data_IF_965794150506
#
_entry.id   IF_965794150506
#
_cell.length_a   1.000
_cell.length_b   1.000
_cell.length_c   1.000
_cell.angle_alpha   90.00
_cell.angle_beta   90.00
_cell.angle_gamma   90.00
#
_symmetry.space_group_name_H-M   'P 1'
#
loop_
_entity.id
_entity.type
_entity.pdbx_description
1 polymer ?
#
# COMPACT_ATOMS: atom_id res chain seq x y z
N UNK A 1 23.21 26.59 -10.10
CA UNK A 1 21.35 27.10 -10.33
C UNK A 1 20.99 26.67 -9.40
N UNK A 2 19.73 28.13 -9.26
CA UNK A 2 18.74 27.79 -7.39
C UNK A 2 18.28 26.17 -7.19
N UNK A 3 18.09 25.49 -6.73
CA UNK A 3 17.27 24.56 -6.09
C UNK A 3 16.17 25.17 -5.47
N UNK A 4 15.02 25.09 -5.86
CA UNK A 4 13.36 25.67 -5.79
C UNK A 4 13.44 24.50 -4.81
N UNK A 5 13.52 24.65 -3.37
CA UNK A 5 12.69 23.78 -2.42
C UNK A 5 11.02 24.18 -2.32
N UNK A 6 10.09 22.69 -2.92
CA UNK A 6 8.99 22.33 -2.77
C UNK A 6 8.34 22.28 -1.30
N UNK A 7 8.13 23.30 -1.00
CA UNK A 7 7.26 23.22 0.18
C UNK A 7 6.72 21.61 0.98
N UNK A 8 7.75 21.05 1.75
CA UNK A 8 7.06 20.17 2.85
C UNK A 8 6.26 21.16 3.87
N UNK A 9 5.05 20.34 4.10
CA UNK A 9 3.66 20.68 4.17
C UNK A 9 3.80 21.30 5.55
N UNK A 10 3.01 22.67 5.15
CA UNK A 10 2.65 23.40 7.04
C UNK A 10 2.00 22.73 8.01
N UNK A 11 2.05 22.53 9.27
CA UNK A 11 1.70 22.52 10.56
C UNK A 11 0.19 22.70 10.20
N UNK A 12 -0.69 22.02 9.94
CA UNK A 12 -2.05 21.92 10.17
C UNK A 12 -2.18 21.43 11.71
N UNK A 13 -1.99 21.89 12.42
CA UNK A 13 -2.47 21.65 14.52
C UNK A 13 -3.92 22.08 13.70
N UNK A 14 -4.56 21.38 13.96
CA UNK A 14 -6.01 20.77 14.25
C UNK A 14 -6.22 20.57 15.85
N UNK A 15 -5.86 21.58 16.71
CA UNK A 15 -7.06 20.94 18.18
C UNK A 15 -8.37 20.65 17.59
N UNK A 16 -8.55 19.74 18.19
CA UNK A 16 -9.51 19.81 18.30
C UNK A 16 -9.86 18.80 19.62
N UNK A 17 -9.77 19.24 20.17
CA UNK A 17 -10.33 19.08 21.96
C UNK A 17 -12.36 18.97 21.43
N UNK A 18 -12.25 17.47 21.20
CA UNK A 18 -13.95 17.33 21.47
C UNK A 18 -13.91 16.37 22.72
N UNK A 19 -14.52 16.87 23.47
CA UNK A 19 -15.26 16.62 25.02
C UNK A 19 -16.01 15.23 24.35
N UNK A 20 -15.87 13.86 24.35
CA UNK A 20 -16.36 13.11 23.85
C UNK A 20 -17.18 12.70 25.50
N UNK A 21 -18.73 13.09 25.96
CA UNK A 21 -19.05 13.02 27.06
C UNK A 21 -19.32 11.51 27.27
N UNK A 22 -19.01 10.34 28.59
CA UNK A 22 -19.09 9.44 28.81
C UNK A 22 -20.64 8.75 28.84
N UNK A 23 -20.39 8.55 27.75
CA UNK A 23 -21.90 7.11 27.38
C UNK A 23 -21.11 5.87 27.64
N UNK A 24 -20.94 5.75 28.59
CA UNK A 24 -20.82 4.04 29.02
C UNK A 24 -22.26 3.87 29.43
N UNK A 25 -22.53 2.94 28.50
CA UNK A 25 -24.25 2.48 28.50
C UNK A 25 -24.13 1.26 27.57
N UNK A 26 -23.57 0.31 27.84
CA UNK A 26 -24.24 -1.17 27.94
C UNK A 26 -24.12 -1.55 26.27
N UNK A 27 -23.13 -2.11 26.02
CA UNK A 27 -22.78 -2.65 24.78
C UNK A 27 -23.12 -4.32 25.26
N UNK A 28 -24.15 -4.57 25.67
CA UNK A 28 -24.83 -5.91 25.91
C UNK A 28 -24.66 -6.63 25.04
N UNK A 29 -23.13 -8.14 25.44
CA UNK A 29 -23.29 -9.46 25.19
C UNK A 29 -23.90 -9.99 24.56
N UNK A 30 -24.74 -9.76 23.71
CA UNK A 30 -25.79 -10.61 22.99
C UNK A 30 -25.58 -10.48 21.32
N UNK A 31 -24.47 -9.41 20.73
CA UNK A 31 -23.92 -9.29 19.19
C UNK A 31 -22.81 -9.84 19.20
N UNK A 32 -21.74 -10.23 19.80
CA UNK A 32 -20.41 -9.91 19.87
C UNK A 32 -20.28 -11.99 19.88
N UNK A 33 -21.77 -12.96 19.99
CA UNK A 33 -21.55 -14.38 19.17
C UNK A 33 -21.31 -14.43 17.72
N UNK A 34 -21.57 -13.54 16.68
CA UNK A 34 -22.08 -13.63 15.66
C UNK A 34 -21.15 -13.25 14.78
N UNK A 35 -19.91 -12.94 15.12
CA UNK A 35 -19.15 -12.51 14.34
C UNK A 35 -17.75 -13.14 14.28
N UNK A 36 -17.89 -14.13 13.36
CA UNK A 36 -16.59 -14.78 13.59
C UNK A 36 -15.60 -14.65 12.10
N UNK A 37 -15.72 -14.20 11.48
CA UNK A 37 -15.38 -13.36 10.29
C UNK A 37 -15.99 -11.73 9.85
N UNK A 38 -15.40 -11.28 9.32
CA UNK A 38 -14.81 -9.99 8.31
C UNK A 38 -14.72 -10.05 6.84
N UNK A 39 -15.76 -10.10 5.79
CA UNK A 39 -15.41 -9.85 4.46
C UNK A 39 -15.12 -9.08 4.27
N UNK A 40 -14.32 -8.12 3.59
CA UNK A 40 -14.15 -7.07 2.54
C UNK A 40 -14.05 -8.11 0.89
N UNK A 41 -14.68 -7.55 -0.26
CA UNK A 41 -14.42 -7.97 -1.86
C UNK A 41 -14.10 -6.64 -2.36
N UNK A 42 -13.07 -6.41 -2.92
CA UNK A 42 -12.08 -5.17 -3.51
C UNK A 42 -12.66 -5.39 -5.49
N UNK A 43 -12.89 -3.95 -5.46
CA UNK A 43 -13.71 -3.94 -7.13
C UNK A 43 -15.25 -4.41 -6.77
N UNK A 44 -15.51 -3.97 -5.34
CA UNK A 44 -17.03 -4.02 -5.43
C UNK A 44 -17.31 -2.36 -4.86
N UNK A 45 -18.32 -1.74 -4.76
CA UNK A 45 -19.18 -0.90 -4.52
C UNK A 45 -18.90 -0.74 -2.64
N UNK A 46 -18.41 0.38 -2.63
CA UNK A 46 -18.07 0.20 -0.54
C UNK A 46 -19.23 -0.17 0.07
N UNK A 47 -20.44 0.60 -0.65
CA UNK A 47 -21.49 0.60 0.26
C UNK A 47 -21.79 -0.95 -0.14
N UNK A 48 -21.75 -1.62 -0.60
CA UNK A 48 -22.16 -3.28 -1.10
C UNK A 48 -21.11 -3.80 0.08
N UNK A 49 -20.06 -3.57 -0.37
CA UNK A 49 -18.89 -4.63 0.45
C UNK A 49 -19.52 -4.31 1.89
N UNK A 50 -19.75 -2.96 2.65
CA UNK A 50 -19.44 -2.50 4.22
C UNK A 50 -20.89 -3.55 4.37
N UNK A 51 -22.09 -3.52 3.40
CA UNK A 51 -23.13 -4.60 4.19
C UNK A 51 -23.50 -5.85 4.54
N UNK A 52 -22.68 -6.19 3.00
CA UNK A 52 -21.82 -7.88 2.78
C UNK A 52 -20.98 -8.02 4.03
N UNK A 53 -20.51 -7.49 4.46
CA UNK A 53 -19.14 -7.65 4.99
C UNK A 53 -19.12 -8.56 6.62
N UNK A 54 -20.27 -8.41 7.63
CA UNK A 54 -20.44 -8.70 8.23
C UNK A 54 -20.20 -8.42 9.78
N UNK A 55 -20.02 -6.98 9.48
CA UNK A 55 -20.00 -6.00 10.70
C UNK A 55 -21.10 -5.76 10.86
N UNK A 56 -21.15 -5.45 12.19
CA UNK A 56 -22.81 -4.89 12.93
C UNK A 56 -23.17 -3.61 12.14
N UNK A 57 -21.92 -2.92 12.38
CA UNK A 57 -22.15 -1.35 12.39
C UNK A 57 -20.71 -0.57 12.23
N UNK A 58 -20.81 0.06 11.03
CA UNK A 58 -19.63 1.14 11.02
C UNK A 58 -19.99 2.56 11.37
N UNK A 59 -18.59 2.71 11.93
CA UNK A 59 -18.35 4.60 11.56
C UNK A 59 -18.11 4.86 10.09
N UNK A 60 -18.90 5.57 9.51
CA UNK A 60 -18.83 6.18 7.92
C UNK A 60 -18.47 7.63 8.08
N UNK A 61 -17.71 8.18 7.32
CA UNK A 61 -17.44 9.44 6.62
C UNK A 61 -17.31 9.99 5.01
N UNK A 62 -17.29 11.04 4.55
CA UNK A 62 -17.21 11.10 3.30
C UNK A 62 -16.59 12.34 3.61
N UNK A 63 -15.34 12.57 2.91
CA UNK A 63 -14.46 13.97 3.23
C UNK A 63 -14.01 14.54 1.57
N UNK A 64 -14.58 15.34 1.48
CA UNK A 64 -13.95 15.84 0.00
C UNK A 64 -14.05 14.62 -1.56
N UNK A 65 -15.13 13.62 -0.89
CA UNK A 65 -15.11 12.95 -2.43
C UNK A 65 -14.69 11.54 -1.71
N UNK A 66 -13.54 11.32 -0.54
CA UNK A 66 -13.34 10.12 -0.13
C UNK A 66 -13.90 9.67 0.71
N UNK A 67 -14.80 8.37 0.59
CA UNK A 67 -15.51 7.61 1.04
C UNK A 67 -14.51 7.22 2.52
N UNK A 68 -15.23 6.65 3.70
CA UNK A 68 -14.92 5.59 4.85
C UNK A 68 -15.91 5.02 5.06
N UNK A 69 -15.44 3.75 5.39
CA UNK A 69 -16.01 2.78 6.81
C UNK A 69 -15.10 1.96 7.69
N UNK A 70 -14.90 2.21 9.18
CA UNK A 70 -13.92 1.93 9.35
C UNK A 70 -14.75 1.24 11.02
N UNK A 71 -14.23 0.38 11.53
CA UNK A 71 -14.28 -0.50 12.74
C UNK A 71 -13.31 -0.50 13.63
N UNK A 72 -13.75 -0.29 14.67
CA UNK A 72 -12.90 -0.31 16.20
C UNK A 72 -12.91 -1.59 17.26
N UNK A 73 -11.71 -1.62 17.77
CA UNK A 73 -12.27 -2.54 18.84
C UNK A 73 -12.27 -4.29 18.25
N UNK A 74 -12.11 -4.65 17.48
CA UNK A 74 -12.62 -5.68 16.81
C UNK A 74 -11.99 -7.12 16.91
N UNK A 75 -12.87 -7.95 17.91
CA UNK A 75 -12.49 -8.96 19.05
C UNK A 75 -11.39 -10.28 18.20
N UNK A 76 -10.56 -10.16 19.27
CA UNK A 76 -9.62 -11.01 18.88
C UNK A 76 -9.49 -12.21 18.14
N UNK A 77 -10.73 -12.87 18.27
CA UNK A 77 -11.14 -14.37 17.56
C UNK A 77 -11.96 -13.96 16.35
N UNK A 78 -11.92 -12.77 15.37
CA UNK A 78 -12.70 -12.11 14.26
C UNK A 78 -11.63 -12.26 13.21
N UNK A 79 -11.40 -13.29 12.72
CA UNK A 79 -10.66 -13.13 11.11
C UNK A 79 -11.12 -12.12 10.01
N UNK A 80 -10.44 -11.26 9.57
CA UNK A 80 -10.52 -10.00 8.20
C UNK A 80 -10.11 -10.91 7.34
N UNK A 81 -11.10 -11.02 6.36
CA UNK A 81 -10.93 -11.87 4.92
C UNK A 81 -11.28 -11.15 3.78
N UNK A 82 -9.98 -10.95 3.09
CA UNK A 82 -10.32 -10.32 1.34
C UNK A 82 -10.48 -11.13 1.14
N UNK A 83 -11.44 -11.48 0.38
CA UNK A 83 -12.25 -12.50 -0.54
C UNK A 83 -12.15 -11.97 -2.18
N UNK A 84 -11.02 -12.74 -3.08
CA UNK A 84 -11.61 -12.58 -4.23
C UNK A 84 -11.54 -14.24 -5.60
N UNK A 85 -12.32 -13.97 -6.45
CA UNK A 85 -12.70 -15.62 -7.32
C UNK A 85 -11.03 -16.08 -7.43
N UNK A 86 -10.95 -17.62 -6.93
CA UNK A 86 -9.58 -17.98 -6.83
C UNK A 86 -8.88 -17.85 -5.31
N UNK A 87 -9.07 -16.90 -4.69
CA UNK A 87 -7.65 -16.09 -3.64
C UNK A 87 -8.73 -15.87 -2.81
N UNK A 88 -7.91 -16.05 -1.20
CA UNK A 88 -8.50 -15.42 -0.06
C UNK A 88 -6.91 -14.87 0.90
N UNK A 89 -7.31 -13.88 1.41
CA UNK A 89 -6.20 -13.37 2.45
C UNK A 89 -6.73 -13.31 3.63
N UNK A 90 -6.13 -13.59 4.82
CA UNK A 90 -6.90 -13.90 6.14
C UNK A 90 -5.74 -13.27 6.97
N UNK A 91 -6.18 -12.23 7.80
CA UNK A 91 -5.28 -11.65 8.49
C UNK A 91 -5.99 -11.68 10.02
N UNK A 92 -5.72 -12.33 11.08
CA UNK A 92 -5.68 -12.14 12.41
C UNK A 92 -5.68 -10.81 13.55
N UNK A 93 -6.17 -11.34 14.47
CA UNK A 93 -5.77 -10.43 15.35
C UNK A 93 -5.78 -8.43 15.27
N UNK A 94 -6.74 -8.81 14.39
CA UNK A 94 -6.99 -6.99 14.67
C UNK A 94 -7.39 -6.27 15.52
N UNK A 95 -7.12 -4.44 15.87
CA UNK A 95 -7.34 -3.54 16.80
C UNK A 95 -8.93 -3.15 15.71
N UNK A 96 -8.80 -2.65 14.64
CA UNK A 96 -9.69 -2.10 13.48
C UNK A 96 -8.91 -2.37 12.40
N UNK A 97 -10.37 -1.75 11.31
CA UNK A 97 -9.98 -1.62 9.70
C UNK A 97 -10.75 -0.21 9.23
N UNK A 98 -10.43 0.15 8.34
CA UNK A 98 -11.05 0.86 7.70
C UNK A 98 -10.79 0.65 6.27
N UNK A 99 -12.08 0.79 5.73
CA UNK A 99 -11.84 0.68 4.05
C UNK A 99 -12.16 2.13 3.77
N UNK A 100 -12.14 2.53 2.11
CA UNK A 100 -11.83 3.53 1.54
C UNK A 100 -11.89 3.21 0.12
N UNK A 101 -12.88 4.54 -0.31
CA UNK A 101 -13.17 4.48 -1.71
C UNK A 101 -13.32 6.14 -2.29
N UNK A 102 -12.19 6.83 -3.25
CA UNK A 102 -12.31 8.45 -3.71
C UNK A 102 -13.45 8.39 -4.79
N UNK A 103 -14.04 9.32 -4.75
CA UNK A 103 -15.54 9.75 -5.86
C UNK A 103 -14.42 10.25 -7.19
N UNK A 104 -13.42 10.75 -6.54
CA UNK A 104 -12.61 11.32 -7.58
C UNK A 104 -11.89 10.58 -8.20
N UNK A 105 -11.30 9.60 -7.95
CA UNK A 105 -10.67 7.98 -8.99
C UNK A 105 -11.70 7.27 -9.49
N UNK A 106 -13.01 6.81 -9.19
CA UNK A 106 -14.00 6.06 -9.61
C UNK A 106 -15.68 6.63 -9.34
N UNK A 107 -16.62 6.54 -9.78
CA UNK A 107 -17.56 6.94 -10.23
C UNK A 107 -18.37 5.97 -9.48
N UNK A 108 -18.03 4.90 -9.88
CA UNK A 108 -18.36 3.51 -9.18
C UNK A 108 -18.07 3.66 -7.63
N UNK A 109 -17.15 4.19 -7.06
CA UNK A 109 -17.03 4.35 -5.63
C UNK A 109 -16.33 2.59 -5.47
N UNK A 110 -16.03 2.13 -5.81
CA UNK A 110 -15.15 1.13 -5.58
C UNK A 110 -13.99 1.29 -4.57
N UNK A 111 -14.08 -0.07 -3.84
CA UNK A 111 -13.10 -0.09 -2.60
C UNK A 111 -12.19 -0.37 -3.03
N UNK A 112 -10.82 0.78 -2.83
CA UNK A 112 -9.46 0.90 -3.34
C UNK A 112 -8.37 0.48 -2.25
N UNK A 113 -9.06 0.99 -0.86
CA UNK A 113 -7.58 0.84 -0.14
C UNK A 113 -8.16 0.05 1.15
N UNK A 114 -7.55 -0.70 2.02
CA UNK A 114 -8.32 -1.53 3.08
C UNK A 114 -6.78 -0.79 4.33
N UNK A 115 -7.04 -0.26 5.15
CA UNK A 115 -6.18 0.11 6.62
C UNK A 115 -6.76 -1.08 7.20
N UNK A 116 -5.18 -1.65 7.89
CA UNK A 116 -5.28 -3.04 8.47
C UNK A 116 -4.87 -2.64 10.45
N UNK A 117 -5.16 -2.37 11.13
CA UNK A 117 -4.27 -1.75 12.25
C UNK A 117 -4.44 -3.40 12.98
N UNK A 118 -3.04 -4.02 13.59
CA UNK A 118 -3.54 -4.91 14.39
C UNK A 118 -3.58 -4.62 15.78
N UNK A 119 -4.08 -5.53 16.43
CA UNK A 119 -4.24 -5.87 18.02
C UNK A 119 -3.26 -5.28 19.23
N UNK A 120 -2.23 -5.74 18.92
CA UNK A 120 -0.95 -5.64 19.65
C UNK A 120 0.10 -4.37 19.12
N UNK A 121 0.30 -4.10 19.76
CA UNK A 121 1.70 -3.01 19.52
C UNK A 121 2.79 -4.31 19.56
N UNK A 122 4.08 -3.98 17.98
CA UNK A 122 5.27 -4.51 17.85
C UNK A 122 5.86 -3.90 18.75
N UNK A 123 6.71 -4.80 19.79
CA UNK A 123 7.69 -4.40 21.04
C UNK A 123 9.00 -4.31 20.30
N UNK A 124 9.43 -4.86 18.66
CA UNK A 124 10.18 -4.56 17.84
C UNK A 124 10.18 -4.77 16.66
N UNK A 125 10.97 -3.85 15.92
CA UNK A 125 11.08 -4.12 14.25
C UNK A 125 11.09 -5.77 13.46
N UNK A 126 11.30 -6.88 14.38
CA UNK A 126 11.09 -8.32 14.29
C UNK A 126 10.03 -8.73 14.34
N UNK A 127 9.09 -8.40 15.19
CA UNK A 127 7.86 -9.00 15.62
C UNK A 127 6.91 -8.24 14.22
N UNK A 128 7.28 -6.96 14.13
CA UNK A 128 6.05 -6.17 13.05
C UNK A 128 6.49 -7.15 11.67
N UNK A 129 7.88 -7.32 11.35
CA UNK A 129 7.93 -8.03 10.19
C UNK A 129 7.72 -9.41 10.48
N UNK A 130 8.03 -10.47 11.45
CA UNK A 130 7.03 -11.45 11.70
C UNK A 130 5.44 -11.57 11.21
N UNK A 131 4.80 -10.43 11.84
CA UNK A 131 3.88 -10.28 11.15
C UNK A 131 3.02 -10.22 9.76
N UNK A 132 4.38 -9.02 9.44
CA UNK A 132 4.03 -8.96 7.89
C UNK A 132 4.48 -10.01 6.76
N UNK A 133 5.26 -11.05 7.18
CA UNK A 133 5.88 -11.97 6.49
C UNK A 133 4.71 -13.02 6.88
N UNK A 134 3.89 -13.12 7.56
CA UNK A 134 2.69 -13.84 7.40
C UNK A 134 1.67 -13.31 6.36
N UNK A 135 1.28 -12.19 6.60
CA UNK A 135 0.30 -11.80 5.12
C UNK A 135 0.99 -11.75 4.35
N UNK A 136 2.45 -11.66 3.62
CA UNK A 136 3.17 -11.47 2.23
C UNK A 136 2.80 -13.18 2.14
N UNK A 137 3.37 -14.13 2.93
CA UNK A 137 3.51 -15.43 2.72
C UNK A 137 2.03 -16.07 1.57
N UNK A 138 0.63 -15.10 1.97
CA UNK A 138 -0.70 -15.82 1.72
C UNK A 138 -0.48 -15.34 0.29
N UNK A 139 -0.31 -13.95 -0.13
CA UNK A 139 0.34 -13.70 -1.51
C UNK A 139 1.04 -14.18 -2.36
N UNK A 140 2.01 -15.57 -1.71
CA UNK A 140 2.92 -16.31 -2.79
C UNK A 140 1.91 -17.54 -2.65
N UNK A 141 0.73 -17.50 -2.74
CA UNK A 141 -0.02 -18.90 -2.91
C UNK A 141 -1.05 -18.39 -4.22
N UNK A 142 -1.27 -19.12 -5.01
CA UNK A 142 -2.35 -18.78 -6.18
C UNK A 142 -1.83 -18.42 -7.10
N UNK A 143 -2.31 -16.83 -7.63
CA UNK A 143 -2.28 -16.49 -9.18
C UNK A 143 -1.59 -15.06 -8.89
N UNK A 144 -0.96 -14.35 -7.75
CA UNK A 144 -0.63 -13.41 -7.67
C UNK A 144 0.87 -13.43 -8.55
N UNK A 145 1.27 -12.58 -9.09
CA UNK A 145 2.50 -12.76 -10.00
C UNK A 145 3.28 -11.08 -9.33
N UNK A 146 4.47 -11.32 -8.88
CA UNK A 146 5.27 -9.49 -8.74
C UNK A 146 4.50 -8.77 -10.05
N UNK A 147 4.53 -7.71 -9.59
CA UNK A 147 3.94 -6.49 -10.62
C UNK A 147 5.57 -5.08 -10.46
N UNK A 148 5.69 -4.76 -11.58
CA UNK A 148 6.49 -4.05 -11.91
C UNK A 148 5.43 -2.95 -12.99
N UNK A 149 5.55 -1.72 -12.00
CA UNK A 149 4.82 -0.61 -11.99
C UNK A 149 5.62 0.04 -12.43
N UNK A 150 5.39 0.71 -13.99
CA UNK A 150 6.22 1.15 -14.80
C UNK A 150 7.08 0.54 -15.63
N UNK A 151 8.42 1.26 -16.06
CA UNK A 151 9.41 0.96 -16.66
C UNK A 151 10.53 0.87 -15.42
N UNK A 152 10.81 0.31 -14.17
CA UNK A 152 12.33 -0.14 -13.72
C UNK A 152 12.99 -1.36 -13.95
N UNK A 153 14.28 -1.35 -14.01
CA UNK A 153 14.72 -2.80 -13.96
C UNK A 153 13.64 -3.74 -13.51
N UNK A 154 14.27 -5.06 -13.97
CA UNK A 154 13.08 -6.26 -13.70
C UNK A 154 13.77 -7.12 -12.79
N UNK A 155 14.83 -6.37 -11.66
CA UNK A 155 15.55 -7.58 -10.58
C UNK A 155 14.98 -8.19 -9.38
N UNK A 156 15.72 -9.38 -9.37
CA UNK A 156 15.40 -10.01 -8.48
C UNK A 156 16.21 -9.92 -7.03
N UNK A 157 15.77 -10.40 -5.43
CA UNK A 157 16.60 -10.06 -4.73
C UNK A 157 17.08 -8.83 -4.28
N UNK A 158 18.36 -9.28 -3.69
CA UNK A 158 18.56 -7.85 -2.79
C UNK A 158 18.94 -6.52 -3.97
N UNK A 159 19.56 -6.93 -5.41
CA UNK A 159 19.00 -5.72 -6.27
C UNK A 159 18.03 -5.40 -6.72
N UNK A 160 16.94 -5.76 -6.61
CA UNK A 160 15.98 -4.74 -6.15
C UNK A 160 15.96 -3.79 -5.72
N UNK A 161 16.41 -3.20 -4.30
CA UNK A 161 15.82 -1.75 -4.02
C UNK A 161 17.80 -1.49 -3.80
N UNK A 162 18.45 -1.88 -4.65
CA UNK A 162 20.12 -1.23 -4.63
C UNK A 162 20.16 -0.06 -5.74
N UNK A 163 20.53 1.20 -5.76
CA UNK A 163 21.28 1.70 -6.66
C UNK A 163 22.22 1.19 -7.28
N UNK A 164 22.92 2.18 -8.20
CA UNK A 164 24.32 2.30 -9.22
C UNK A 164 25.24 2.03 -8.65
N UNK A 165 25.54 2.37 -6.99
CA UNK A 165 25.95 2.43 -6.39
C UNK A 165 26.29 1.43 -5.40
N UNK A 166 25.22 0.43 -5.57
CA UNK A 166 25.18 -0.86 -4.97
C UNK A 166 24.69 -0.07 -3.35
N UNK A 167 24.35 0.87 -3.12
CA UNK A 167 24.02 1.25 -2.26
C UNK A 167 22.12 0.93 -1.57
N UNK A 168 21.61 0.88 -0.63
CA UNK A 168 19.79 0.95 -0.67
C UNK A 168 19.17 2.22 -1.51
N UNK A 169 18.83 2.16 -2.15
CA UNK A 169 18.32 3.34 -3.44
C UNK A 169 16.76 3.35 -2.62
N UNK A 170 16.59 4.50 -1.59
CA UNK A 170 15.11 4.50 -1.19
C UNK A 170 14.04 5.29 -1.80
N UNK A 171 13.94 5.33 -3.28
CA UNK A 171 13.55 5.98 -4.11
C UNK A 171 13.24 4.70 -4.72
N UNK A 172 13.92 2.97 -4.88
CA UNK A 172 13.95 2.16 -5.49
C UNK A 172 11.46 1.67 -5.71
N UNK A 173 11.47 2.15 -6.46
CA UNK A 173 10.18 1.66 -7.30
C UNK A 173 9.40 0.25 -6.06
N UNK A 174 9.85 -0.74 -5.82
CA UNK A 174 9.26 -1.37 -4.92
C UNK A 174 10.24 -3.20 -4.89
N UNK A 175 10.52 -3.04 -3.52
CA UNK A 175 11.84 -4.40 -3.39
C UNK A 175 10.74 -5.57 -4.08
N UNK A 176 11.75 -6.80 -3.85
CA UNK A 176 11.17 -7.74 -4.74
C UNK A 176 10.57 -8.30 -3.75
N UNK A 177 8.93 -8.80 -3.82
CA UNK A 177 8.52 -9.77 -3.01
C UNK A 177 8.65 -10.82 -2.26
N UNK A 178 9.66 -11.87 -3.42
CA UNK A 178 10.28 -12.72 -2.94
C UNK A 178 11.88 -12.49 -2.06
N UNK A 179 12.09 -11.27 -2.46
CA UNK A 179 13.61 -11.11 -1.24
C UNK A 179 13.32 -10.92 0.29
N UNK A 180 13.37 -11.84 1.23
CA UNK A 180 13.17 -11.84 2.98
C UNK A 180 14.40 -10.65 3.05
N UNK A 181 13.35 -9.57 3.09
CA UNK A 181 14.26 -8.29 3.59
C UNK A 181 15.10 -9.06 4.95
N UNK A 182 16.31 -8.21 5.55
CA UNK A 182 17.19 -8.87 6.95
C UNK A 182 16.62 -7.54 7.73
N UNK A 183 16.28 -7.89 9.24
CA UNK A 183 16.15 -7.03 10.07
C UNK A 183 16.17 -5.96 10.02
N UNK A 184 17.76 -5.40 9.93
CA UNK A 184 18.65 -4.60 9.62
C UNK A 184 18.29 -3.15 8.99
N UNK A 185 17.27 -3.75 8.05
CA UNK A 185 17.23 -2.87 6.86
C UNK A 185 15.75 -2.78 6.50
N UNK A 186 14.96 -3.60 7.53
CA UNK A 186 13.70 -3.55 7.36
C UNK A 186 12.86 -2.17 7.36
N UNK A 187 13.69 -1.48 8.70
CA UNK A 187 13.35 -0.05 8.90
C UNK A 187 13.39 1.25 7.48
N UNK A 188 14.15 0.66 7.04
CA UNK A 188 14.48 1.57 5.24
C UNK A 188 13.49 1.00 3.79
N UNK A 189 13.54 -0.33 4.48
CA UNK A 189 12.83 -0.31 2.98
C UNK A 189 11.25 -0.67 3.21
N UNK A 190 10.86 -0.71 4.24
CA UNK A 190 9.66 -1.41 4.56
C UNK A 190 8.35 -0.31 4.01
N UNK A 191 8.88 1.19 4.48
CA UNK A 191 8.08 2.23 3.31
C UNK A 191 7.57 2.01 1.99
N UNK A 192 8.32 1.26 1.25
CA UNK A 192 8.44 1.36 0.02
C UNK A 192 7.22 0.42 -0.67
N UNK A 193 7.24 -0.49 0.20
CA UNK A 193 6.09 -1.50 -0.04
C UNK A 193 6.10 -3.12 -1.28
N UNK A 194 5.51 -4.00 -0.71
CA UNK A 194 5.29 -4.88 -1.93
C UNK A 194 4.74 -4.87 -2.92
N UNK A 195 4.57 -4.77 -4.19
CA UNK A 195 3.84 -4.68 -5.35
C UNK A 195 3.38 -6.31 -5.67
N UNK A 196 2.25 -6.65 -5.56
CA UNK A 196 1.71 -7.78 -6.61
C UNK A 196 0.59 -7.71 -7.81
N UNK A 197 0.52 -8.46 -8.57
CA UNK A 197 -0.51 -8.29 -9.50
C UNK A 197 -1.35 -9.64 -9.78
N UNK A 198 -2.71 -9.71 -10.01
CA UNK A 198 -3.37 -11.14 -9.89
C UNK A 198 -3.33 -11.18 -11.26
N UNK A 199 -3.08 -12.55 -11.39
CA UNK A 199 -3.17 -12.90 -13.11
C UNK A 199 -4.36 -13.24 -13.85
N UNK A 200 -5.94 -12.87 -12.89
CA UNK A 200 -6.80 -12.97 -13.73
C UNK A 200 -7.72 -11.68 -14.40
N UNK A 201 -7.76 -11.04 -13.35
CA UNK A 201 -8.16 -9.78 -13.42
C UNK A 201 -7.41 -8.30 -13.73
N UNK A 202 -6.44 -8.89 -13.01
CA UNK A 202 -4.83 -7.56 -13.20
C UNK A 202 -5.27 -6.87 -11.68
N UNK A 203 -5.78 -7.27 -10.91
CA UNK A 203 -5.64 -6.39 -9.60
C UNK A 203 -4.21 -6.44 -8.96
N UNK A 204 -4.08 -4.90 -8.65
CA UNK A 204 -2.90 -5.03 -8.18
C UNK A 204 -2.78 -4.89 -6.83
N UNK A 205 -2.14 -5.37 -5.78
CA UNK A 205 -1.68 -5.59 -4.23
C UNK A 205 -0.31 -4.47 -4.33
N UNK A 206 -0.65 -3.57 -3.19
CA UNK A 206 -0.02 -3.27 -2.48
C UNK A 206 0.28 -3.55 -1.05
N UNK A 207 1.33 -3.49 -0.33
CA UNK A 207 1.42 -3.77 0.93
C UNK A 207 2.72 -2.82 1.04
N UNK A 208 1.90 -2.17 2.03
CA UNK A 208 3.17 -1.12 2.73
C UNK A 208 2.63 -1.18 4.04
N UNK A 209 3.79 -1.12 5.01
CA UNK A 209 3.87 -1.11 6.32
C UNK A 209 4.78 0.49 6.70
N UNK A 210 3.79 0.78 7.06
CA UNK A 210 4.55 2.58 7.91
C UNK A 210 4.38 2.21 8.88
N UNK A 211 5.39 3.10 10.06
CA UNK A 211 6.24 3.09 10.97
C UNK A 211 6.35 4.57 11.40
N UNK A 212 5.36 5.26 12.35
CA UNK A 212 5.62 6.23 12.87
C UNK A 212 6.80 6.05 13.74
N UNK A 213 7.76 6.94 13.92
CA UNK A 213 8.65 7.23 14.91
C UNK A 213 8.13 6.55 15.97
N UNK A 214 9.54 5.79 16.78
CA UNK A 214 9.44 5.94 18.27
C UNK A 214 8.71 6.97 19.04
N UNK A 215 7.13 6.84 19.04
CA UNK A 215 6.65 7.66 19.29
C UNK A 215 5.78 7.35 21.18
N UNK A 216 5.76 6.38 21.50
CA UNK A 216 5.52 5.86 22.46
C UNK A 216 6.55 6.58 23.90
N UNK A 217 6.03 6.69 24.67
CA UNK A 217 6.63 6.87 26.31
C UNK A 217 7.74 5.50 26.51
N UNK A 218 7.41 4.20 26.09
CA UNK A 218 8.22 3.27 26.50
C UNK A 218 9.70 2.90 24.88
N UNK A 219 9.25 4.20 24.42
CA UNK A 219 10.48 3.63 22.97
C UNK A 219 10.14 2.43 21.63
N UNK A 220 8.57 2.22 22.13
CA UNK A 220 8.18 0.85 21.50
C UNK A 220 7.76 1.71 19.99
N UNK A 221 8.17 0.93 18.87
CA UNK A 221 8.00 1.35 17.61
C UNK A 221 6.84 1.19 17.38
N UNK A 222 5.58 2.38 16.32
CA UNK A 222 4.21 2.40 16.08
C UNK A 222 4.81 1.91 14.66
N UNK A 223 3.57 0.39 14.26
CA UNK A 223 3.50 0.08 12.98
C UNK A 223 2.02 0.18 13.07
N UNK A 224 1.33 0.72 11.57
CA UNK A 224 0.13 0.83 10.26
C UNK A 224 0.38 -0.39 9.37
N UNK A 225 -0.46 -1.11 9.45
CA UNK A 225 -0.14 -2.19 8.02
C UNK A 225 -1.22 -1.79 7.07
N UNK A 226 -0.73 -1.31 5.96
CA UNK A 226 -1.85 -0.83 4.89
C UNK A 226 -1.55 -1.86 3.60
N UNK A 227 -2.62 -2.32 3.39
CA UNK A 227 -3.07 -3.21 2.21
C UNK A 227 -3.46 -2.62 1.73
N UNK A 228 -3.37 -2.00 0.08
CA UNK A 228 -3.76 -1.01 -0.81
C UNK A 228 -3.98 -2.34 -2.06
N UNK A 229 -4.91 -1.99 -2.48
CA UNK A 229 -5.70 -2.77 -3.51
C UNK A 229 -6.13 -2.06 -4.71
N UNK A 230 -5.56 -1.90 -5.69
CA UNK A 230 -5.74 -0.72 -6.88
C UNK A 230 -6.55 -1.80 -7.97
N UNK A 231 -7.35 -1.45 -8.58
CA UNK A 231 -7.72 -1.90 -10.16
C UNK A 231 -6.81 -1.26 -11.18
N UNK A 232 -5.53 -2.15 -11.47
CA UNK A 232 -4.44 -1.59 -11.92
C UNK A 232 -4.95 -1.28 -13.51
N UNK A 233 -6.18 -1.33 -14.05
CA UNK A 233 -6.56 -0.59 -14.98
C UNK A 233 -6.81 0.84 -15.30
N UNK A 234 -7.56 1.51 -13.96
CA UNK A 234 -8.47 2.00 -13.22
C UNK A 234 -6.81 2.56 -12.95
N UNK A 235 -6.12 1.84 -11.83
CA UNK A 235 -5.09 2.97 -11.54
C UNK A 235 -4.21 3.79 -12.76
N UNK A 236 -4.04 2.97 -13.50
CA UNK A 236 -2.93 3.55 -15.16
C UNK A 236 -3.25 4.25 -15.72
N UNK A 237 -4.53 4.23 -15.58
CA UNK A 237 -5.99 5.14 -16.54
C UNK A 237 -6.11 6.72 -15.77
N UNK A 238 -5.90 6.68 -14.06
CA UNK A 238 -5.67 7.72 -13.41
C UNK A 238 -4.45 8.72 -13.35
N UNK A 239 -3.06 7.49 -13.41
CA UNK A 239 -2.10 7.69 -13.71
C UNK A 239 -1.53 8.51 -15.23
N UNK A 240 -2.12 7.96 -16.20
CA UNK A 240 -2.34 8.62 -17.47
C UNK A 240 -2.52 10.25 -17.74
N UNK A 241 -4.19 10.44 -16.86
CA UNK A 241 -4.76 11.21 -16.70
C UNK A 241 -4.09 12.54 -15.90
N UNK A 242 -3.17 12.48 -14.95
CA UNK A 242 -2.43 13.08 -14.43
C UNK A 242 -0.84 13.60 -14.85
N UNK A 243 -0.70 12.64 -15.57
CA UNK A 243 0.77 12.95 -16.38
C UNK A 243 0.32 13.81 -17.84
N UNK A 244 -1.05 13.79 -18.41
CA UNK A 244 -1.52 14.82 -19.05
C UNK A 244 -1.76 15.87 -18.36
N UNK A 245 -2.15 15.91 -17.77
CA UNK A 245 -2.59 17.33 -16.51
C UNK A 245 -0.85 18.01 -16.48
N UNK A 246 0.14 17.77 -16.02
CA UNK A 246 1.14 17.85 -15.65
C UNK A 246 1.89 18.21 -16.51
N UNK A 247 1.60 17.52 -17.86
CA UNK A 247 2.36 17.95 -19.01
C UNK A 247 1.60 19.12 -20.07
N UNK A 248 0.30 19.50 -19.53
CA UNK A 248 -0.36 20.47 -20.25
C UNK A 248 0.24 21.56 -19.13
N UNK A 249 0.77 20.85 -18.28
CA UNK A 249 0.83 22.73 -17.05
C UNK A 249 2.39 23.00 -17.78
N UNK A 250 3.50 22.14 -17.55
CA UNK A 250 5.00 22.06 -17.83
C UNK A 250 4.68 23.07 -19.35
N UNK A 251 3.59 22.08 -20.30
CA UNK A 251 4.02 22.81 -21.83
C UNK A 251 3.49 24.93 -21.53
N UNK A 252 2.88 24.78 -20.73
CA UNK A 252 2.24 26.33 -20.39
C UNK A 252 3.54 26.77 -19.98
N UNK A 253 4.13 26.10 -19.66
CA UNK A 253 5.43 27.23 -18.88
C UNK A 253 6.54 26.62 -19.93
N UNK A 254 6.47 26.41 -20.79
CA UNK A 254 7.15 26.82 -22.07
C UNK A 254 8.39 25.11 -22.37
N UNK A 255 7.95 24.06 -21.67
CA UNK A 255 8.59 23.15 -21.57
C UNK A 255 8.37 22.28 -22.56
N UNK A 256 9.50 21.71 -23.26
CA UNK A 256 9.41 20.97 -24.61
C UNK A 256 8.97 19.56 -23.96
N UNK A 257 8.08 18.66 -23.54
CA UNK A 257 8.19 17.96 -23.54
C UNK A 257 8.55 16.25 -24.18
N UNK A 258 8.25 16.31 -25.47
CA UNK A 258 8.93 15.78 -26.42
C UNK A 258 10.36 15.42 -25.47
N UNK A 259 11.23 16.61 -26.22
CA UNK A 259 12.34 16.75 -25.90
C UNK A 259 13.02 16.33 -24.42
N UNK A 260 11.78 16.53 -23.35
CA UNK A 260 12.50 16.24 -21.81
C UNK A 260 12.19 14.03 -21.68
N UNK A 261 10.71 13.93 -22.28
CA UNK A 261 10.51 12.84 -22.60
C UNK A 261 11.49 11.48 -23.16
N UNK A 262 11.97 12.01 -24.22
CA UNK A 262 13.12 11.12 -24.87
C UNK A 262 14.25 11.41 -23.76
N UNK A 263 14.64 12.42 -23.45
CA UNK A 263 15.82 12.39 -22.57
C UNK A 263 15.55 11.96 -21.06
N UNK A 264 14.28 11.72 -20.24
CA UNK A 264 14.03 10.34 -19.07
C UNK A 264 14.41 9.12 -19.63
N UNK A 265 14.10 8.91 -21.24
CA UNK A 265 13.81 7.38 -21.52
C UNK A 265 14.98 7.34 -21.59
N UNK A 266 16.14 7.92 -22.39
CA UNK A 266 17.34 7.27 -22.50
C UNK A 266 18.29 7.42 -20.93
N UNK A 267 17.90 8.25 -20.13
CA UNK A 267 18.46 8.59 -19.17
C UNK A 267 17.91 6.98 -17.82
N UNK A 268 16.78 6.85 -17.77
CA UNK A 268 16.26 5.31 -17.49
C UNK A 268 16.84 4.12 -18.18
N UNK A 269 16.81 4.46 -19.01
CA UNK A 269 17.24 3.07 -19.94
C UNK A 269 19.06 2.94 -19.89
N UNK A 270 19.82 3.79 -19.88
CA UNK A 270 20.97 3.36 -19.23
C UNK A 270 21.41 3.15 -17.53
N UNK A 271 20.56 3.84 -17.18
CA UNK A 271 20.40 3.71 -15.38
C UNK A 271 19.64 1.85 -15.57
N UNK A 272 19.04 1.41 -15.80
CA UNK A 272 18.47 0.12 -16.24
C UNK A 272 19.05 -0.68 -16.45
N UNK A 273 20.23 -0.68 -17.38
CA UNK A 273 21.40 -1.09 -17.95
C UNK A 273 22.64 -1.52 -16.74
N UNK A 274 23.40 -0.39 -16.30
CA UNK A 274 23.64 -0.33 -15.15
C UNK A 274 23.13 -1.20 -13.74
N UNK A 275 22.08 -1.01 -13.62
CA UNK A 275 21.35 -1.89 -12.00
C UNK A 275 21.23 -3.42 -12.94
N UNK A 276 20.83 -3.65 -14.35
CA UNK A 276 21.16 -5.57 -14.43
C UNK A 276 22.31 -5.83 -14.83
N UNK A 277 23.49 -5.38 -15.04
CA UNK A 277 24.68 -5.49 -15.00
C UNK A 277 25.28 -5.92 -13.64
N UNK A 278 25.01 -4.74 -12.66
CA UNK A 278 25.13 -5.04 -11.34
C UNK A 278 24.58 -6.09 -10.44
N UNK A 279 23.12 -6.18 -10.66
CA UNK A 279 22.57 -7.73 -10.32
C UNK A 279 23.30 -8.84 -10.57
N UNK A 280 23.72 -8.93 -12.02
CA UNK A 280 24.20 -10.36 -12.84
C UNK A 280 25.84 -10.57 -11.91
N UNK A 281 26.27 -9.88 -11.47
CA UNK A 281 27.27 -9.33 -11.34
C UNK A 281 27.57 -10.07 -9.78
N UNK A 282 26.43 -9.70 -9.19
CA UNK A 282 25.74 -10.25 -7.78
C UNK A 282 25.52 -11.76 -7.81
N UNK A 283 25.29 -11.85 -8.85
CA UNK A 283 24.48 -13.74 -8.90
C UNK A 283 22.86 -13.04 -8.85
N UNK A 284 22.55 -12.41 -8.70
CA UNK A 284 21.04 -12.18 -9.03
C UNK A 284 20.41 -11.90 -10.59
N UNK A 285 18.84 -12.29 -10.63
CA UNK A 285 18.87 -12.27 -12.10
C UNK A 285 17.98 -10.94 -12.33
N UNK A 286 17.77 -10.90 -13.51
CA UNK A 286 17.36 -9.90 -14.76
C UNK A 286 16.19 -10.60 -15.46
N UNK A 287 14.91 -10.09 -14.64
CA UNK A 287 13.39 -11.23 -15.23
C UNK A 287 13.63 -10.39 -16.55
N UNK A 288 12.86 -11.25 -17.69
CA UNK A 288 12.41 -10.50 -19.05
C UNK A 288 11.22 -9.73 -19.03
N UNK A 289 10.94 -8.50 -19.68
CA UNK A 289 10.23 -7.63 -20.23
C UNK A 289 9.17 -8.42 -20.49
N UNK A 290 8.09 -8.63 -20.95
CA UNK A 290 6.87 -9.16 -21.49
C UNK A 290 6.93 -8.84 -22.24
N UNK A 291 6.50 -9.67 -23.42
CA UNK A 291 5.83 -9.06 -24.71
C UNK A 291 4.94 -8.09 -24.68
N UNK A 292 5.47 -6.92 -25.25
CA UNK A 292 3.78 -6.13 -25.20
C UNK A 292 3.08 -6.67 -26.78
#
# INVERSE_FOLDING_TARGET
MRRRAFLRGGTLVLGLAAVSGITSFTYSTAKGEAMSEIRFDLGKNIVETAKQSGVPAFQNRDVNGTISYSVNDIPPVVTAIYTRPGYEIRVDNLFAFTLYADRNRSEQLLVDTVDLQPRARFKSHAEAQAFATKVIAQFKQGRWRRDYAGDPARLTGRSSILGEDGQLDGDAASPDPDYVIPPEDWKALIPMGLVWRWSGDGVRAKLHIWTSGSDWPDGSPSYSVYLDFEDAKAADEVAARNEAYDNEKLKAQGVDIAARDKKNQEEQEARNKILEQNAIKRGDKVLSKPAS
#
